data_IF_659503023141
#
_entry.id   IF_659503023141
#
_cell.length_a   1.000
_cell.length_b   1.000
_cell.length_c   1.000
_cell.angle_alpha   90.00
_cell.angle_beta   90.00
_cell.angle_gamma   90.00
#
_symmetry.space_group_name_H-M   'P 1'
#
loop_
_entity.id
_entity.type
_entity.pdbx_description
1 polymer ?
#
# COMPACT_ATOMS: atom_id res chain seq x y z
N UNK A 1 -11.85 -9.01 -24.30
CA UNK A 1 -11.28 -8.15 -23.03
C UNK A 1 -12.06 -7.83 -22.09
N UNK A 2 -12.70 -8.51 -21.23
CA UNK A 2 -13.54 -8.16 -20.32
C UNK A 2 -12.79 -7.38 -19.24
N UNK A 3 -13.49 -6.02 -19.36
CA UNK A 3 -13.04 -4.82 -18.52
C UNK A 3 -12.74 -5.12 -16.58
N UNK A 4 -11.70 -5.01 -16.43
CA UNK A 4 -11.46 -4.74 -14.65
C UNK A 4 -13.07 -4.19 -14.33
N UNK A 5 -13.49 -5.04 -13.26
CA UNK A 5 -14.69 -4.30 -12.10
C UNK A 5 -13.90 -2.92 -11.50
N UNK A 6 -14.31 -1.94 -11.61
CA UNK A 6 -14.02 -0.53 -11.44
C UNK A 6 -14.21 -0.98 -9.65
N UNK A 7 -12.91 -0.10 -8.92
CA UNK A 7 -12.66 -0.53 -7.50
C UNK A 7 -13.19 0.63 -6.42
N UNK A 8 -14.05 0.81 -5.70
CA UNK A 8 -14.74 1.69 -5.17
C UNK A 8 -13.72 2.36 -4.35
N UNK A 9 -14.01 4.01 -4.11
CA UNK A 9 -12.85 4.14 -2.96
C UNK A 9 -13.52 4.09 -1.35
N UNK A 10 -12.72 4.03 -0.74
CA UNK A 10 -13.17 3.66 1.12
C UNK A 10 -14.26 4.39 1.13
N UNK A 11 -15.02 3.51 1.71
CA UNK A 11 -16.72 4.31 2.71
C UNK A 11 -16.32 4.81 4.32
N UNK A 12 -15.35 4.09 4.73
CA UNK A 12 -15.08 4.86 5.86
C UNK A 12 -13.94 5.84 5.97
N UNK A 13 -13.76 6.67 6.74
CA UNK A 13 -13.11 7.45 7.20
C UNK A 13 -11.59 6.61 7.62
N UNK A 14 -10.45 7.11 7.86
CA UNK A 14 -9.14 6.78 7.76
C UNK A 14 -8.88 6.30 9.31
N UNK A 15 -9.70 7.03 10.42
CA UNK A 15 -9.14 6.32 11.74
C UNK A 15 -10.34 5.12 12.21
N UNK A 16 -11.65 4.56 11.02
CA UNK A 16 -12.34 3.99 11.64
C UNK A 16 -11.25 2.36 11.56
N UNK A 17 -11.71 1.76 12.54
CA UNK A 17 -11.24 0.39 12.67
C UNK A 17 -11.83 -0.37 11.38
N UNK A 18 -12.75 -0.43 11.33
CA UNK A 18 -13.51 -0.96 10.15
C UNK A 18 -13.48 -0.88 8.67
N UNK A 19 -12.63 0.14 8.39
CA UNK A 19 -11.72 0.45 7.36
C UNK A 19 -11.28 -0.49 6.85
N UNK A 20 -10.15 -0.96 6.97
CA UNK A 20 -9.48 -2.42 6.72
C UNK A 20 -10.34 -3.31 5.60
N UNK A 21 -12.01 -3.56 6.85
CA UNK A 21 -12.69 -4.54 5.66
C UNK A 21 -13.20 -3.67 4.82
N UNK A 22 -13.23 -2.69 4.53
CA UNK A 22 -14.34 -2.30 3.41
C UNK A 22 -13.32 -2.03 2.58
N UNK A 23 -11.78 -1.49 2.75
CA UNK A 23 -11.17 -1.63 1.44
C UNK A 23 -10.64 -3.27 1.16
N UNK A 24 -10.98 -4.59 1.66
CA UNK A 24 -10.63 -5.57 1.41
C UNK A 24 -11.62 -6.14 0.52
N UNK A 25 -13.34 -5.51 0.85
CA UNK A 25 -14.56 -5.70 -0.03
C UNK A 25 -14.17 -5.04 -1.33
N UNK A 26 -13.80 -3.80 -1.23
CA UNK A 26 -13.63 -3.15 -2.65
C UNK A 26 -12.87 -3.24 -3.38
N UNK A 27 -11.73 -4.17 -2.95
CA UNK A 27 -10.31 -5.13 -3.51
C UNK A 27 -10.53 -6.24 -4.37
N UNK A 28 -11.58 -6.96 -3.59
CA UNK A 28 -12.05 -8.62 -3.91
C UNK A 28 -11.96 -8.55 -5.53
N UNK A 29 -13.44 -7.88 -5.99
CA UNK A 29 -13.89 -7.93 -7.07
C UNK A 29 -12.63 -8.31 -8.56
N UNK A 30 -11.99 -7.14 -8.01
CA UNK A 30 -10.62 -7.12 -9.14
C UNK A 30 -9.36 -7.93 -9.14
N UNK A 31 -9.25 -8.19 -7.96
CA UNK A 31 -8.59 -9.16 -7.37
C UNK A 31 -8.92 -10.91 -8.03
N UNK A 32 -10.33 -11.14 -8.19
CA UNK A 32 -10.79 -12.27 -8.63
C UNK A 32 -10.87 -12.01 -9.97
N UNK A 33 -10.78 -11.21 -10.25
CA UNK A 33 -10.75 -11.42 -11.84
C UNK A 33 -9.63 -10.96 -12.68
N UNK A 34 -8.58 -10.34 -12.10
CA UNK A 34 -7.20 -10.93 -12.12
C UNK A 34 -6.69 -12.23 -12.13
N UNK A 35 -6.99 -12.94 -10.98
CA UNK A 35 -6.58 -14.18 -10.81
C UNK A 35 -7.59 -14.64 -11.89
N UNK A 36 -9.03 -14.84 -12.13
CA UNK A 36 -9.59 -15.76 -13.42
C UNK A 36 -8.79 -15.10 -15.15
N UNK A 37 -8.26 -13.88 -15.09
CA UNK A 37 -7.33 -13.61 -16.22
C UNK A 37 -6.15 -14.21 -16.38
N UNK A 38 -5.63 -14.46 -15.56
CA UNK A 38 -4.31 -15.14 -15.46
C UNK A 38 -4.83 -16.78 -15.82
N UNK A 39 -5.56 -17.04 -15.33
CA UNK A 39 -5.90 -18.74 -15.47
C UNK A 39 -6.05 -19.07 -16.75
N UNK A 40 -7.12 -17.80 -17.72
CA UNK A 40 -7.46 -18.13 -18.56
C UNK A 40 -6.06 -18.23 -19.87
N UNK A 41 -5.54 -17.51 -19.07
CA UNK A 41 -3.88 -17.60 -20.06
C UNK A 41 -3.46 -18.58 -19.50
N UNK A 42 -3.69 -19.62 -18.91
CA UNK A 42 -2.98 -20.61 -18.96
C UNK A 42 -1.76 -20.82 -17.62
N UNK A 43 -2.10 -19.99 -16.87
CA UNK A 43 -0.90 -19.94 -15.74
C UNK A 43 -1.92 -21.12 -14.67
N UNK A 44 -0.95 -21.61 -14.12
CA UNK A 44 -1.89 -22.37 -13.30
C UNK A 44 -1.84 -21.82 -11.78
N UNK A 45 -2.72 -22.61 -11.08
CA UNK A 45 -3.34 -21.81 -10.09
C UNK A 45 -2.52 -21.07 -8.44
N UNK A 46 -0.99 -21.68 -8.64
CA UNK A 46 0.24 -21.54 -7.64
C UNK A 46 0.68 -20.94 -8.34
N UNK A 47 1.03 -20.89 -9.48
CA UNK A 47 2.44 -19.82 -10.07
C UNK A 47 1.00 -18.32 -9.54
N UNK A 48 0.00 -18.03 -10.46
CA UNK A 48 -0.88 -16.71 -10.13
C UNK A 48 -0.81 -16.35 -8.32
N UNK A 49 -0.96 -17.16 -7.76
CA UNK A 49 -0.96 -17.14 -5.91
C UNK A 49 0.33 -16.60 -5.71
N UNK A 50 1.78 -17.10 -5.91
CA UNK A 50 2.82 -16.57 -5.42
C UNK A 50 3.61 -15.77 -6.09
N UNK A 51 2.77 -15.43 -7.54
CA UNK A 51 3.43 -14.37 -8.53
C UNK A 51 2.63 -13.10 -7.98
N UNK A 52 1.33 -13.26 -7.09
CA UNK A 52 0.24 -12.50 -6.78
C UNK A 52 0.96 -11.60 -5.06
N UNK A 53 1.08 -12.80 -4.36
CA UNK A 53 1.95 -13.12 -3.07
C UNK A 53 2.68 -11.55 -3.06
N UNK A 54 4.14 -12.24 -4.17
CA UNK A 54 5.59 -11.85 -4.28
C UNK A 54 5.37 -10.30 -4.68
N UNK A 55 4.63 -10.15 -5.54
CA UNK A 55 4.41 -8.57 -5.99
C UNK A 55 3.55 -7.71 -4.84
N UNK A 56 2.55 -8.49 -4.61
CA UNK A 56 2.31 -7.25 -2.77
C UNK A 56 2.80 -7.08 -1.99
N UNK A 57 3.62 -7.87 -1.23
CA UNK A 57 4.69 -7.75 -0.44
C UNK A 57 5.87 -6.97 -1.13
N UNK A 58 6.44 -7.01 -2.19
CA UNK A 58 7.53 -6.64 -2.86
C UNK A 58 6.98 -4.68 -2.54
N UNK A 59 5.67 -4.54 -3.17
CA UNK A 59 5.48 -3.42 -2.67
C UNK A 59 4.79 -2.70 -1.47
N UNK A 60 4.38 -3.35 -0.85
CA UNK A 60 4.08 -3.04 0.52
C UNK A 60 5.81 -2.40 1.34
N UNK A 61 6.40 -3.56 1.22
CA UNK A 61 8.01 -3.40 1.54
C UNK A 61 8.49 -2.05 1.21
N UNK A 62 8.32 -1.70 0.07
CA UNK A 62 8.60 -0.40 -0.65
C UNK A 62 8.02 0.87 -0.21
N UNK A 63 6.49 0.99 0.49
CA UNK A 63 5.65 1.54 1.41
C UNK A 63 5.98 2.28 2.56
N UNK A 64 6.31 0.86 3.59
CA UNK A 64 7.21 1.25 4.29
C UNK A 64 8.58 1.43 4.48
N UNK A 65 8.82 1.02 3.53
CA UNK A 65 10.44 1.62 3.67
C UNK A 65 10.46 3.03 3.23
N UNK A 66 9.51 3.66 2.57
CA UNK A 66 9.46 4.90 2.43
C UNK A 66 9.29 5.98 3.52
N UNK A 67 8.12 4.75 4.20
CA UNK A 67 7.70 5.57 5.75
C UNK A 67 8.60 5.54 6.75
N UNK A 68 9.47 4.73 6.80
CA UNK A 68 10.78 4.76 7.64
C UNK A 68 11.80 6.01 7.20
N UNK A 69 11.85 6.23 5.99
CA UNK A 69 12.80 7.37 5.50
C UNK A 69 11.96 8.74 5.40
N UNK A 70 10.78 8.79 5.43
CA UNK A 70 9.85 9.99 5.85
C UNK A 70 10.39 10.30 7.42
N UNK A 71 10.02 9.01 8.19
CA UNK A 71 10.08 9.22 9.82
C UNK A 71 11.65 9.57 10.34
N UNK A 72 12.79 9.29 9.47
CA UNK A 72 14.11 9.52 9.82
C UNK A 72 14.02 11.21 8.95
N UNK A 73 13.66 11.48 8.36
CA UNK A 73 13.57 12.74 7.88
C UNK A 73 13.06 13.96 8.59
N UNK A 74 12.08 14.09 9.15
CA UNK A 74 10.93 14.54 10.14
C UNK A 74 12.33 14.51 11.14
N UNK A 75 12.13 12.91 11.84
CA UNK A 75 13.20 13.62 13.05
C UNK A 75 14.89 14.31 12.91
N UNK A 76 15.11 14.39 11.32
CA UNK A 76 16.32 15.45 11.40
C UNK A 76 16.01 16.81 11.26
N UNK A 77 14.84 17.19 10.45
CA UNK A 77 14.50 18.13 10.22
C UNK A 77 13.68 18.91 11.51
N UNK A 78 12.82 18.11 12.28
CA UNK A 78 13.00 19.06 14.23
C UNK A 78 14.18 19.22 14.73
N UNK A 79 15.28 17.79 14.79
CA UNK A 79 16.56 18.85 15.60
C UNK A 79 17.19 19.61 15.02
N UNK A 80 17.62 20.14 13.25
CA UNK A 80 18.01 20.95 12.32
C UNK A 80 17.36 22.21 13.24
N UNK A 81 16.01 22.14 12.96
CA UNK A 81 15.46 23.11 13.57
C UNK A 81 15.27 24.10 15.13
N UNK A 82 15.73 22.76 15.90
CA UNK A 82 15.98 23.15 17.38
C UNK A 82 17.64 23.54 17.42
N UNK A 83 18.34 23.08 16.96
CA UNK A 83 20.22 23.58 16.84
C UNK A 83 20.03 24.91 15.92
N UNK A 84 19.14 25.12 15.35
CA UNK A 84 18.72 26.84 14.55
C UNK A 84 18.52 27.90 15.67
N UNK A 85 17.36 27.17 16.53
CA UNK A 85 16.84 28.10 17.41
C UNK A 85 17.80 28.36 18.71
N UNK A 86 18.40 27.26 19.08
CA UNK A 86 19.37 27.10 20.25
C UNK A 86 20.58 27.82 19.52
N UNK A 87 21.10 28.21 18.66
CA UNK A 87 22.29 28.42 18.15
C UNK A 87 22.17 30.64 18.25
N UNK A 88 21.32 30.50 17.89
CA UNK A 88 20.63 32.13 17.99
C UNK A 88 20.41 32.43 19.47
N UNK A 89 20.69 31.83 20.24
CA UNK A 89 21.09 32.35 21.76
C UNK A 89 22.96 32.54 22.40
N UNK A 90 23.42 32.40 21.50
CA UNK A 90 25.00 32.21 22.07
C UNK A 90 25.77 33.92 21.51
#
# INVERSE_FOLDING_TARGET
MTPLPPIESPLLSEGSPDRRINCEVALEPAFEALVKASRVKGWSAQEVAETLLKLATEHAETIVGRQRVVALLWRWRVSSLLSQFLGRFR
#
